data_IF_235029799846
#
_entry.id   IF_235029799846
#
_cell.length_a   1.000
_cell.length_b   1.000
_cell.length_c   1.000
_cell.angle_alpha   90.00
_cell.angle_beta   90.00
_cell.angle_gamma   90.00
#
_symmetry.space_group_name_H-M   'P 1'
#
loop_
_entity.id
_entity.type
_entity.pdbx_description
1 polymer ?
#
# COMPACT_ATOMS: atom_id res chain seq x y z
N UNK A 1 -27.98 32.77 -0.38
CA UNK A 1 -28.06 31.69 -0.95
C UNK A 1 -26.83 30.74 -0.69
N UNK A 2 -26.91 29.49 -0.30
CA UNK A 2 -25.38 28.72 0.30
C UNK A 2 -25.08 28.09 -1.05
N UNK A 3 -24.01 28.41 -1.82
CA UNK A 3 -23.34 28.10 -2.65
C UNK A 3 -23.09 26.53 -2.20
N UNK A 4 -23.01 25.43 -3.68
CA UNK A 4 -22.08 24.63 -3.66
C UNK A 4 -20.88 24.20 -3.08
N UNK A 5 -19.88 24.99 -2.78
CA UNK A 5 -18.76 25.61 -1.99
C UNK A 5 -18.67 25.05 -0.74
N UNK A 6 -19.88 25.01 -0.02
CA UNK A 6 -20.53 25.29 1.35
C UNK A 6 -20.66 23.79 1.91
N UNK A 7 -20.44 22.85 0.76
CA UNK A 7 -21.30 21.71 0.95
C UNK A 7 -20.07 20.68 0.69
N UNK A 8 -19.25 20.90 -0.49
CA UNK A 8 -18.81 19.98 -1.27
C UNK A 8 -17.01 20.95 -1.25
N UNK A 9 -16.34 20.29 -0.14
CA UNK A 9 -14.74 20.90 0.18
C UNK A 9 -13.86 19.76 -0.30
N UNK A 10 -13.24 19.70 -1.25
CA UNK A 10 -11.78 18.92 -1.22
C UNK A 10 -11.21 18.73 -0.12
N UNK A 11 -10.59 17.59 0.34
CA UNK A 11 -9.60 17.25 1.54
C UNK A 11 -8.31 18.24 1.21
N UNK A 12 -7.80 19.45 2.16
CA UNK A 12 -6.88 19.72 2.34
C UNK A 12 -5.85 19.11 1.65
N UNK A 13 -5.83 17.85 2.31
CA UNK A 13 -4.95 16.68 1.99
C UNK A 13 -4.81 16.25 0.66
N UNK A 14 -5.13 16.29 0.00
CA UNK A 14 -5.52 15.80 -1.60
C UNK A 14 -4.45 16.43 -2.38
N UNK A 15 -3.23 15.25 -2.57
CA UNK A 15 -2.59 15.45 -3.53
C UNK A 15 -2.91 14.30 -4.67
N UNK A 16 -3.06 15.01 -6.22
CA UNK A 16 -3.72 14.40 -7.49
C UNK A 16 -2.59 13.54 -8.28
N UNK A 17 -0.83 13.83 -7.45
CA UNK A 17 0.07 13.24 -7.99
C UNK A 17 0.57 12.61 -7.15
N UNK A 18 0.97 11.46 -6.72
CA UNK A 18 1.61 10.86 -5.29
C UNK A 18 3.16 10.36 -6.06
N UNK A 19 4.32 11.45 -6.12
CA UNK A 19 5.84 10.78 -5.96
C UNK A 19 6.05 10.23 -4.57
N UNK A 20 7.77 9.84 -4.73
CA UNK A 20 8.24 9.91 -3.60
C UNK A 20 8.49 10.76 -2.88
N UNK A 21 8.44 12.07 -3.26
CA UNK A 21 8.10 13.35 -2.45
C UNK A 21 7.09 13.50 -1.87
N UNK A 22 6.28 13.08 -2.14
CA UNK A 22 4.95 13.16 -1.65
C UNK A 22 5.13 12.88 0.37
N UNK A 23 5.99 11.65 0.22
CA UNK A 23 6.06 10.97 1.51
C UNK A 23 6.82 12.38 2.52
N UNK A 24 7.80 12.81 1.76
CA UNK A 24 8.23 14.08 2.44
C UNK A 24 7.52 15.24 2.67
N UNK A 25 6.56 15.47 1.90
CA UNK A 25 5.11 16.87 2.34
C UNK A 25 4.48 16.40 2.95
N UNK A 26 3.97 14.92 3.51
CA UNK A 26 3.03 14.85 4.32
C UNK A 26 2.82 13.46 4.54
N UNK A 27 3.69 13.22 5.54
CA UNK A 27 3.98 11.52 6.42
C UNK A 27 2.78 11.00 6.82
N UNK A 28 1.78 11.69 6.91
CA UNK A 28 0.57 10.55 7.23
C UNK A 28 -0.55 10.24 6.33
N UNK A 29 -0.18 10.97 4.77
CA UNK A 29 -0.70 11.04 3.62
C UNK A 29 -1.06 9.36 3.42
N UNK A 30 -0.11 8.27 3.57
CA UNK A 30 -0.89 7.00 3.01
C UNK A 30 -1.99 6.21 4.26
N UNK A 31 -2.19 7.00 5.05
CA UNK A 31 -3.47 6.66 6.20
C UNK A 31 -4.68 6.85 5.51
N UNK A 32 -4.77 8.00 4.75
CA UNK A 32 -6.13 8.55 3.92
C UNK A 32 -6.18 8.00 2.65
N UNK A 33 -5.70 7.05 2.46
CA UNK A 33 -5.44 6.01 1.06
C UNK A 33 -6.96 5.17 1.14
N UNK A 34 -7.21 5.60 0.17
CA UNK A 34 -8.92 5.09 -0.28
C UNK A 34 -8.62 4.02 -0.50
N UNK A 35 -9.17 2.47 0.61
CA UNK A 35 -8.91 1.30 0.11
C UNK A 35 -10.10 0.49 -1.30
N UNK A 36 -9.07 -0.10 -2.00
CA UNK A 36 -10.30 -0.41 -3.48
C UNK A 36 -10.11 -2.10 -3.20
N UNK A 37 -10.92 -2.89 -4.14
CA UNK A 37 -10.69 -4.49 -4.19
C UNK A 37 -8.84 -4.74 -4.78
N UNK A 38 -8.47 -4.34 -5.60
CA UNK A 38 -7.02 -4.53 -5.93
C UNK A 38 -5.85 -4.48 -4.96
N UNK A 39 -6.39 -3.17 -3.57
CA UNK A 39 -5.34 -3.16 -2.58
C UNK A 39 -6.08 -4.19 -1.65
N UNK A 40 -7.36 -4.61 -1.27
CA UNK A 40 -7.27 -5.76 -1.01
C UNK A 40 -6.38 -7.42 -0.99
N UNK A 41 -6.94 -7.56 -2.46
CA UNK A 41 -6.35 -8.61 -3.32
C UNK A 41 -4.55 -8.76 -3.18
N UNK A 42 -3.79 -7.48 -3.11
CA UNK A 42 -2.60 -7.40 -2.91
C UNK A 42 -2.21 -7.72 -1.26
N UNK A 43 -2.90 -7.59 -0.35
CA UNK A 43 -2.69 -7.63 1.18
C UNK A 43 -2.74 -9.08 1.08
N UNK A 44 -3.98 -9.73 0.63
CA UNK A 44 -4.07 -11.34 0.82
C UNK A 44 -3.47 -11.65 -0.01
N UNK A 45 -2.56 -11.56 -1.42
CA UNK A 45 -1.66 -12.40 -1.62
C UNK A 45 -0.18 -12.01 -0.85
N UNK A 46 -0.06 -10.74 -0.15
CA UNK A 46 1.24 -10.82 0.51
C UNK A 46 1.19 -11.91 1.41
N UNK A 47 0.22 -11.91 2.21
CA UNK A 47 -0.43 -12.62 3.56
C UNK A 47 -0.39 -13.95 3.21
N UNK A 48 -0.33 -14.83 1.95
CA UNK A 48 -0.55 -16.30 1.73
C UNK A 48 0.70 -16.51 1.08
N UNK A 49 1.74 -15.23 0.75
CA UNK A 49 2.68 -15.44 0.01
C UNK A 49 3.75 -15.65 1.44
N UNK A 50 3.59 -14.72 2.91
CA UNK A 50 4.79 -15.17 3.96
C UNK A 50 4.34 -16.02 4.68
N UNK A 51 2.91 -16.49 4.60
CA UNK A 51 2.53 -17.49 5.23
C UNK A 51 3.21 -19.18 5.04
N UNK A 52 4.21 -19.21 4.02
CA UNK A 52 4.47 -20.33 3.02
C UNK A 52 3.58 -21.42 3.41
N UNK A 53 2.36 -21.20 2.83
CA UNK A 53 1.45 -22.02 2.66
C UNK A 53 1.40 -23.08 1.53
N UNK A 54 2.20 -22.67 0.49
CA UNK A 54 2.59 -23.51 -0.63
C UNK A 54 3.73 -22.44 -1.19
N UNK A 55 4.58 -23.81 -1.48
CA UNK A 55 5.84 -23.47 -2.34
C UNK A 55 5.70 -22.02 -3.47
N UNK A 56 4.82 -22.47 -4.58
CA UNK A 56 3.94 -21.81 -5.61
C UNK A 56 3.58 -20.28 -5.24
N UNK A 57 3.18 -19.90 -4.02
CA UNK A 57 2.78 -18.62 -3.33
C UNK A 57 3.79 -17.86 -3.20
N UNK A 58 5.29 -18.23 -3.13
CA UNK A 58 6.35 -17.37 -2.90
C UNK A 58 6.50 -16.68 -4.08
N UNK A 59 5.86 -15.84 -5.01
CA UNK A 59 5.83 -15.22 -6.15
C UNK A 59 5.69 -13.74 -5.89
N UNK A 60 6.63 -13.07 -6.80
CA UNK A 60 6.30 -11.65 -7.07
C UNK A 60 5.40 -11.24 -7.65
N UNK A 61 4.38 -10.09 -7.22
CA UNK A 61 2.96 -9.71 -7.84
C UNK A 61 3.30 -8.60 -8.46
N UNK A 62 2.62 -8.41 -9.02
CA UNK A 62 2.31 -7.46 -10.41
C UNK A 62 1.34 -6.49 -10.08
N UNK A 63 1.58 -5.44 -9.97
CA UNK A 63 0.45 -4.45 -9.84
C UNK A 63 -0.17 -3.06 -11.24
N UNK A 64 -1.13 -3.73 -12.06
CA UNK A 64 -1.33 -3.35 -13.81
C UNK A 64 -2.70 -2.63 -13.50
N UNK A 65 -2.53 -0.94 -13.76
CA UNK A 65 -3.66 -0.69 -13.98
C UNK A 65 -3.72 1.16 -14.83
N UNK A 66 -4.80 1.26 -15.48
CA UNK A 66 -4.40 2.47 -16.05
C UNK A 66 -3.81 3.91 -15.52
N UNK A 67 -3.41 4.67 -16.32
CA UNK A 67 -2.78 5.70 -15.59
C UNK A 67 -3.90 6.87 -14.66
N UNK A 68 -3.12 7.23 -13.30
CA UNK A 68 -4.11 7.43 -12.55
C UNK A 68 -5.23 7.13 -11.45
N UNK A 69 -4.72 5.81 -11.87
CA UNK A 69 -5.91 4.76 -10.90
C UNK A 69 -4.63 4.44 -9.56
N UNK A 70 -3.77 5.32 -9.15
CA UNK A 70 -3.19 4.89 -7.59
C UNK A 70 -2.14 4.45 -7.45
N UNK A 71 -1.63 3.06 -8.75
CA UNK A 71 -0.66 2.45 -8.30
C UNK A 71 0.50 2.93 -7.76
N UNK A 72 1.32 4.00 -7.59
CA UNK A 72 2.49 4.33 -7.39
C UNK A 72 1.81 4.86 -5.59
N UNK A 73 0.47 5.06 -5.27
CA UNK A 73 0.42 5.57 -4.26
C UNK A 73 -0.25 4.06 -3.00
N UNK A 74 -0.86 3.30 -4.03
CA UNK A 74 -0.62 1.60 -3.10
C UNK A 74 0.52 0.96 -3.14
N UNK A 75 1.46 1.70 -3.54
CA UNK A 75 2.77 1.08 -3.40
C UNK A 75 3.30 1.66 -2.48
N UNK A 76 3.47 2.75 -2.19
CA UNK A 76 4.06 3.99 -1.09
C UNK A 76 3.18 3.29 0.42
N UNK A 77 2.19 2.99 0.16
CA UNK A 77 1.13 2.49 1.69
C UNK A 77 1.88 0.90 1.64
N UNK A 78 2.10 -0.20 0.58
CA UNK A 78 2.27 -1.06 1.02
C UNK A 78 3.67 -1.03 1.67
N UNK A 79 4.36 -0.01 1.30
CA UNK A 79 5.93 0.16 2.27
C UNK A 79 5.62 0.76 3.32
N UNK A 80 4.63 1.62 3.80
CA UNK A 80 4.37 1.97 5.09
C UNK A 80 3.77 0.82 6.27
N UNK A 81 3.03 0.04 5.45
CA UNK A 81 2.34 -0.98 6.16
C UNK A 81 3.48 -1.99 6.56
N UNK A 82 4.51 -2.21 5.75
CA UNK A 82 5.51 -3.11 6.53
C UNK A 82 6.77 -2.15 7.55
N UNK A 83 6.71 -1.01 7.08
CA UNK A 83 7.95 -0.18 7.68
C UNK A 83 7.13 0.48 9.33
N UNK A 84 6.17 1.25 9.49
CA UNK A 84 5.54 1.84 10.18
C UNK A 84 5.07 0.84 11.52
N UNK A 85 4.89 1.32 12.71
CA UNK A 85 4.85 0.88 13.55
C UNK A 85 3.59 0.20 13.68
N UNK A 86 3.16 -0.72 14.80
CA UNK A 86 2.01 -2.52 14.70
C UNK A 86 0.70 -1.66 14.69
N UNK A 87 0.91 -0.10 15.86
CA UNK A 87 -0.29 0.54 15.80
C UNK A 87 -1.03 1.01 14.87
N UNK A 88 -0.32 1.66 14.02
CA UNK A 88 -0.61 2.59 13.02
C UNK A 88 -0.78 1.44 11.69
N UNK A 89 -0.14 0.98 11.57
CA UNK A 89 -0.83 -0.46 10.82
C UNK A 89 -1.79 -1.08 11.20
N UNK A 90 -2.32 -1.28 12.42
CA UNK A 90 -3.70 -1.76 13.00
C UNK A 90 -4.72 -1.14 12.84
N UNK A 91 -4.55 0.56 13.28
CA UNK A 91 -5.61 1.24 12.53
C UNK A 91 -6.08 1.40 11.34
N UNK A 92 -4.91 1.37 10.19
CA UNK A 92 -4.97 1.51 9.06
C UNK A 92 -5.56 0.29 8.44
N UNK A 93 -5.52 -1.21 8.72
CA UNK A 93 -6.06 -2.11 8.88
C UNK A 93 -7.41 -2.16 9.28
N UNK A 94 -7.53 -1.60 10.19
CA UNK A 94 -9.29 -1.56 10.91
C UNK A 94 -10.18 -1.14 10.19
N UNK A 95 -9.97 -0.51 8.15
CA UNK A 95 -11.03 -0.50 7.51
C UNK A 95 -11.56 -1.22 6.67
N UNK A 96 -12.67 -1.43 6.96
CA UNK A 96 -13.88 -2.39 6.88
C UNK A 96 -13.74 -3.73 5.63
N UNK A 97 -12.85 -3.34 4.55
CA UNK A 97 -12.56 -3.68 3.36
C UNK A 97 -11.21 -5.04 3.45
N UNK A 98 -10.15 -4.47 5.04
CA UNK A 98 -8.95 -5.06 5.39
C UNK A 98 -9.13 -5.74 6.42
N UNK A 99 -10.44 -5.36 7.19
CA UNK A 99 -10.93 -5.88 8.81
C UNK A 99 -9.98 -7.79 8.69
N UNK A 100 -10.84 -8.73 7.44
CA UNK A 100 -10.34 -9.97 7.66
C UNK A 100 -8.78 -10.25 7.42
N UNK A 101 -7.78 -9.66 6.94
CA UNK A 101 -6.07 -10.15 6.99
C UNK A 101 -5.26 -8.92 8.24
N UNK A 102 -6.06 -8.44 8.82
CA UNK A 102 -5.46 -8.06 10.11
C UNK A 102 -5.05 -8.54 10.99
N UNK A 103 -5.61 -9.48 11.32
CA UNK A 103 -4.82 -10.65 12.21
C UNK A 103 -3.82 -10.93 11.73
N UNK A 104 -4.00 -11.33 10.37
CA UNK A 104 -2.49 -12.29 9.90
C UNK A 104 -1.43 -11.58 9.65
N UNK A 105 -1.91 -10.39 9.14
CA UNK A 105 -1.00 -9.36 9.17
C UNK A 105 -0.14 -8.92 9.90
N UNK A 106 -1.05 -8.67 11.34
CA UNK A 106 -0.26 -8.43 12.73
C UNK A 106 0.55 -9.38 13.00
N UNK A 107 -0.14 -10.69 12.81
CA UNK A 107 0.77 -11.76 13.23
C UNK A 107 1.68 -12.24 12.71
N UNK A 108 2.33 -11.66 11.00
CA UNK A 108 3.30 -11.49 10.45
C UNK A 108 4.27 -10.94 10.68
N UNK A 109 4.16 -9.60 11.11
CA UNK A 109 4.47 -8.46 11.50
C UNK A 109 4.83 -8.45 12.83
N UNK A 110 4.62 -9.46 13.59
CA UNK A 110 5.23 -9.67 15.15
C UNK A 110 6.10 -11.08 15.12
N UNK A 111 6.11 -11.94 13.66
CA UNK A 111 6.97 -12.72 13.54
C UNK A 111 8.67 -12.55 12.97
N UNK A 112 8.48 -11.05 12.48
CA UNK A 112 10.20 -10.70 11.70
C UNK A 112 10.12 -9.39 11.74
N UNK A 113 11.00 -9.04 11.31
CA UNK A 113 11.76 -7.55 10.89
C UNK A 113 11.56 -7.68 9.23
N UNK A 114 10.82 -6.58 8.41
CA UNK A 114 10.52 -6.61 7.19
C UNK A 114 11.55 -5.62 6.86
N UNK A 115 12.31 -6.03 5.40
CA UNK A 115 13.06 -4.68 4.84
C UNK A 115 12.30 -4.04 3.67
N UNK A 116 11.68 -3.29 3.25
CA UNK A 116 11.33 -2.79 1.97
C UNK A 116 12.40 -2.17 1.10
N UNK A 117 12.27 -2.84 0.10
CA UNK A 117 12.97 -1.69 -0.77
C UNK A 117 12.22 -1.39 -2.04
N UNK A 118 12.46 -0.07 -1.84
CA UNK A 118 11.80 0.47 -3.01
C UNK A 118 12.51 1.02 -4.10
N UNK A 119 12.33 0.86 -5.14
CA UNK A 119 12.96 1.38 -6.63
C UNK A 119 12.40 1.73 -7.52
N UNK A 120 11.86 3.15 -7.75
CA UNK A 120 11.34 3.90 -8.82
C UNK A 120 12.20 4.39 -9.85
N UNK A 121 11.61 3.76 -11.22
CA UNK A 121 12.57 3.91 -12.70
C UNK A 121 11.84 3.61 -13.63
N UNK A 122 11.15 5.14 -14.51
CA UNK A 122 10.42 5.02 -15.87
C UNK A 122 11.07 4.17 -17.15
N UNK A 123 12.31 4.00 -16.88
CA UNK A 123 13.03 3.66 -18.28
C UNK A 123 14.22 2.53 -17.40
N UNK A 124 13.98 1.43 -18.49
CA UNK A 124 14.75 0.32 -18.22
C UNK A 124 14.42 -0.94 -17.41
N UNK A 125 13.10 -0.91 -17.22
CA UNK A 125 12.16 -2.31 -16.77
C UNK A 125 12.43 -3.22 -18.29
N UNK A 126 13.68 -3.93 -18.03
CA UNK A 126 13.69 -5.31 -18.59
C UNK A 126 14.05 -6.37 -18.42
N UNK A 127 13.63 -6.74 -16.85
CA UNK A 127 13.93 -8.49 -16.29
C UNK A 127 13.04 -7.96 -14.90
N UNK A 128 12.52 -9.05 -14.60
CA UNK A 128 11.32 -8.99 -13.26
C UNK A 128 12.15 -9.01 -12.28
N UNK A 129 13.65 -8.60 -12.06
CA UNK A 129 14.24 -8.57 -10.86
C UNK A 129 14.63 -6.78 -10.67
N UNK A 130 13.85 -6.02 -11.03
CA UNK A 130 13.74 -4.56 -11.24
C UNK A 130 12.75 -4.17 -9.97
N UNK A 131 11.65 -4.72 -9.86
CA UNK A 131 11.06 -5.01 -8.79
C UNK A 131 10.69 -5.74 -7.73
N UNK A 132 11.73 -6.14 -6.73
CA UNK A 132 11.59 -7.17 -5.67
C UNK A 132 11.18 -7.00 -4.65
N UNK A 133 10.39 -6.77 -4.27
CA UNK A 133 10.20 -7.14 -2.61
C UNK A 133 11.06 -8.30 -1.70
N UNK A 134 11.74 -7.87 -1.38
CA UNK A 134 12.52 -9.42 -0.77
C UNK A 134 11.77 -9.15 0.56
N UNK A 135 11.37 -10.92 0.63
CA UNK A 135 11.02 -11.51 1.94
C UNK A 135 11.63 -12.08 2.69
#
# INVERSE_FOLDING_TARGET
MATYNTYIELSPHYESVVDLNSEKRNPNLWQEYIVHEDMKLAVEKICQSIKYEKEDARRSFWIHGAYGTGKSYAAIVLKHLFEDTVTNVHSFLSKQLLLPYRNQFVALREKGEYLVVWKSGCTGIKSGIHLMIWF
#
